data_IF_458134178036
#
_entry.id   IF_458134178036
#
_cell.length_a   1.000
_cell.length_b   1.000
_cell.length_c   1.000
_cell.angle_alpha   90.00
_cell.angle_beta   90.00
_cell.angle_gamma   90.00
#
_symmetry.space_group_name_H-M   'P 1'
#
loop_
_entity.id
_entity.type
_entity.pdbx_description
1 polymer ?
#
# COMPACT_ATOMS: atom_id res chain seq x y z
N UNK A 1 49.15 -14.58 22.29
CA UNK A 1 48.39 -15.49 20.86
C UNK A 1 46.91 -15.71 21.42
N UNK A 2 46.20 -15.01 21.56
CA UNK A 2 44.46 -15.18 22.02
C UNK A 2 43.59 -15.45 20.70
N UNK A 3 44.00 -14.95 19.22
CA UNK A 3 43.55 -15.27 17.96
C UNK A 3 43.33 -16.35 17.19
N UNK A 4 43.79 -17.43 18.10
CA UNK A 4 44.01 -19.05 17.08
C UNK A 4 42.14 -19.77 17.97
N UNK A 5 42.11 -19.27 18.66
CA UNK A 5 40.45 -20.10 19.00
C UNK A 5 39.43 -18.83 18.75
N UNK A 6 39.04 -18.19 18.44
CA UNK A 6 37.79 -17.46 17.29
C UNK A 6 37.68 -18.72 16.66
N UNK A 7 36.70 -19.53 16.82
CA UNK A 7 36.43 -20.49 15.52
C UNK A 7 35.21 -18.81 14.94
N UNK A 8 35.42 -19.55 13.76
CA UNK A 8 34.65 -18.79 12.78
C UNK A 8 33.16 -18.56 13.34
N UNK A 9 32.97 -17.98 14.40
CA UNK A 9 31.21 -18.15 14.55
C UNK A 9 30.30 -17.93 13.47
N UNK A 10 30.65 -17.30 12.46
CA UNK A 10 29.57 -17.01 11.04
C UNK A 10 29.97 -18.59 10.37
N UNK A 11 30.67 -18.53 10.65
CA UNK A 11 31.09 -20.38 9.70
C UNK A 11 30.14 -21.50 10.59
N UNK A 12 30.12 -21.39 12.11
CA UNK A 12 29.38 -22.44 12.70
C UNK A 12 28.33 -22.14 12.63
N UNK A 13 27.61 -20.91 12.82
CA UNK A 13 26.35 -20.80 12.64
C UNK A 13 25.97 -21.07 11.65
N UNK A 14 26.51 -20.74 10.50
CA UNK A 14 26.01 -20.74 8.75
C UNK A 14 26.05 -22.43 8.63
N UNK A 15 26.99 -23.26 9.14
CA UNK A 15 26.60 -24.57 8.59
C UNK A 15 26.54 -25.62 9.78
N UNK A 16 26.13 -25.59 10.67
CA UNK A 16 26.40 -26.25 11.81
C UNK A 16 24.14 -26.44 12.24
N UNK A 17 24.43 -27.66 11.20
CA UNK A 17 22.35 -28.29 11.56
C UNK A 17 21.59 -28.76 12.99
N UNK A 18 22.78 -28.82 13.67
CA UNK A 18 22.59 -29.50 15.00
C UNK A 18 24.16 -29.04 16.06
N UNK A 19 23.30 -28.83 17.71
CA UNK A 19 24.85 -28.49 18.26
C UNK A 19 25.12 -29.90 18.63
N UNK A 20 26.39 -30.61 18.70
CA UNK A 20 26.74 -31.85 18.83
C UNK A 20 26.22 -31.52 20.91
N UNK A 21 25.89 -32.68 21.10
CA UNK A 21 24.93 -33.45 22.67
C UNK A 21 26.39 -33.41 23.35
N UNK A 22 26.40 -32.54 24.42
CA UNK A 22 27.99 -32.66 25.19
C UNK A 22 27.08 -33.73 26.73
N UNK A 23 27.77 -34.35 27.37
CA UNK A 23 27.14 -35.54 28.33
C UNK A 23 26.72 -34.55 29.43
N UNK A 24 25.12 -35.19 30.21
CA UNK A 24 24.96 -34.30 30.83
C UNK A 24 25.51 -33.64 32.15
N UNK A 25 25.52 -32.31 32.37
CA UNK A 25 25.86 -31.58 33.23
C UNK A 25 24.99 -31.45 34.40
N UNK A 26 26.02 -32.29 35.93
CA UNK A 26 24.73 -32.30 36.72
C UNK A 26 23.26 -32.64 36.58
N UNK A 27 22.82 -33.62 35.58
CA UNK A 27 21.50 -34.48 35.38
C UNK A 27 20.66 -33.77 34.89
N UNK A 28 20.98 -32.21 34.64
CA UNK A 28 20.30 -31.03 33.79
C UNK A 28 20.11 -31.99 32.18
N UNK A 29 19.39 -31.94 31.63
CA UNK A 29 19.65 -31.93 30.09
C UNK A 29 18.61 -31.08 29.21
N UNK A 30 19.84 -29.89 28.47
CA UNK A 30 19.42 -29.13 27.59
C UNK A 30 19.05 -29.17 26.18
N UNK A 31 18.68 -30.13 25.55
CA UNK A 31 18.54 -31.16 24.50
C UNK A 31 17.50 -29.80 23.45
N UNK A 32 16.81 -29.71 23.72
CA UNK A 32 15.84 -28.73 22.63
C UNK A 32 16.19 -27.14 23.45
N UNK A 33 16.73 -26.48 24.09
CA UNK A 33 17.20 -25.27 24.00
C UNK A 33 18.12 -24.53 23.28
N UNK A 34 19.50 -25.78 23.05
CA UNK A 34 20.41 -25.33 21.88
C UNK A 34 20.03 -24.86 20.79
N UNK A 35 18.97 -26.05 19.89
CA UNK A 35 18.85 -26.02 18.52
C UNK A 35 17.79 -25.16 18.31
N UNK A 36 17.17 -24.82 19.27
CA UNK A 36 15.80 -23.24 19.54
C UNK A 36 16.84 -21.85 19.45
N UNK A 37 17.91 -21.91 20.46
CA UNK A 37 18.64 -20.95 20.37
C UNK A 37 19.16 -20.86 19.08
N UNK A 38 20.11 -21.51 18.51
CA UNK A 38 20.59 -21.55 17.34
C UNK A 38 19.27 -21.40 15.85
N UNK A 39 18.71 -21.65 15.98
CA UNK A 39 17.35 -21.08 15.01
C UNK A 39 17.00 -20.09 15.58
N UNK A 40 17.04 -19.77 16.88
CA UNK A 40 16.63 -17.79 16.68
C UNK A 40 17.59 -16.98 16.32
N UNK A 41 19.15 -17.37 16.91
CA UNK A 41 20.25 -16.70 16.24
C UNK A 41 19.91 -16.44 15.22
N UNK A 42 19.95 -17.86 14.17
CA UNK A 42 19.96 -17.27 12.85
C UNK A 42 18.65 -17.10 11.99
N UNK A 43 17.48 -16.48 12.62
CA UNK A 43 16.27 -16.07 12.17
C UNK A 43 16.37 -14.41 12.46
N UNK A 44 17.70 -13.72 13.42
CA UNK A 44 17.98 -12.58 14.24
C UNK A 44 18.97 -12.15 12.75
N UNK A 45 19.68 -12.98 12.33
CA UNK A 45 20.93 -12.61 11.33
C UNK A 45 19.97 -12.60 10.17
N UNK A 46 19.09 -13.16 9.85
CA UNK A 46 18.28 -13.55 8.42
C UNK A 46 17.70 -11.75 8.55
N UNK A 47 16.68 -11.43 9.98
CA UNK A 47 16.51 -10.01 10.07
C UNK A 47 17.40 -9.08 10.22
N UNK A 48 18.53 -9.39 10.10
CA UNK A 48 19.66 -8.08 10.45
C UNK A 48 19.79 -8.01 9.04
N UNK A 49 20.35 -8.75 8.36
CA UNK A 49 20.84 -9.08 6.92
C UNK A 49 19.93 -8.33 5.91
N UNK A 50 18.31 -8.31 6.27
CA UNK A 50 17.39 -7.83 5.38
C UNK A 50 17.15 -6.51 6.34
N UNK A 51 17.63 -5.96 7.11
CA UNK A 51 17.81 -4.58 7.81
C UNK A 51 19.00 -3.66 7.12
N UNK A 52 20.15 -4.31 7.08
CA UNK A 52 21.35 -4.14 6.19
C UNK A 52 21.38 -3.78 4.66
N UNK A 53 20.40 -3.85 3.96
CA UNK A 53 19.83 -3.80 2.26
C UNK A 53 20.31 -2.51 2.45
N UNK A 54 20.86 -2.21 1.47
CA UNK A 54 20.89 -0.50 1.00
C UNK A 54 19.53 -0.01 0.49
N UNK A 55 18.94 0.91 0.75
CA UNK A 55 17.44 1.08 0.83
C UNK A 55 17.68 1.80 -0.76
N UNK A 56 16.96 1.32 -1.96
CA UNK A 56 17.28 2.19 -3.31
C UNK A 56 16.68 3.36 -3.17
N UNK A 57 17.20 4.60 -3.76
CA UNK A 57 17.19 6.16 -3.82
C UNK A 57 16.31 6.54 -5.49
N UNK A 58 15.52 7.30 -5.00
CA UNK A 58 14.91 7.43 -6.17
C UNK A 58 13.38 8.18 -5.93
N UNK A 59 12.55 8.41 -7.18
CA UNK A 59 11.32 8.90 -6.95
C UNK A 59 10.27 7.62 -6.66
N UNK A 60 9.27 7.99 -6.24
CA UNK A 60 8.36 7.32 -6.36
C UNK A 60 7.05 7.38 -7.30
N UNK A 61 7.22 5.97 -7.98
CA UNK A 61 6.11 6.00 -9.19
C UNK A 61 4.42 5.43 -8.55
N UNK A 62 3.64 6.39 -9.44
CA UNK A 62 2.08 5.63 -8.68
C UNK A 62 1.38 5.04 -9.36
N UNK A 63 1.15 3.91 -9.88
CA UNK A 63 0.42 3.69 -11.09
C UNK A 63 -1.13 3.43 -10.46
N UNK A 64 -1.91 4.66 -11.08
CA UNK A 64 -3.40 4.79 -10.61
C UNK A 64 -4.02 4.27 -11.46
N UNK A 65 -5.26 4.03 -11.40
CA UNK A 65 -6.41 3.85 -12.30
C UNK A 65 -7.35 4.75 -12.85
N UNK A 66 -8.23 5.14 -13.06
CA UNK A 66 -9.22 5.58 -13.82
C UNK A 66 -8.95 6.97 -12.64
N UNK A 67 -9.19 8.55 -13.85
CA UNK A 67 -9.12 9.69 -13.27
C UNK A 67 -7.86 10.02 -12.60
N UNK A 68 -6.56 9.38 -12.80
CA UNK A 68 -5.22 9.96 -12.69
C UNK A 68 -4.61 10.40 -14.02
N UNK A 69 -5.87 10.79 -15.15
CA UNK A 69 -5.34 11.07 -16.58
C UNK A 69 -4.57 12.74 -16.23
N UNK A 70 -5.51 13.18 -15.59
CA UNK A 70 -4.69 14.71 -15.18
C UNK A 70 -3.35 14.99 -14.49
N UNK A 71 -3.44 13.66 -13.33
CA UNK A 71 -2.01 13.68 -12.61
C UNK A 71 -0.64 13.44 -13.47
N UNK A 72 -0.94 12.16 -14.43
CA UNK A 72 -0.20 12.01 -15.28
C UNK A 72 0.35 13.67 -16.02
N UNK A 73 -1.11 14.31 -16.84
CA UNK A 73 -0.03 15.44 -17.40
C UNK A 73 0.64 16.11 -17.08
N UNK A 74 0.15 16.78 -15.40
CA UNK A 74 1.09 17.16 -14.32
C UNK A 74 2.15 17.07 -14.45
N UNK A 75 2.39 15.19 -14.77
CA UNK A 75 4.20 14.94 -14.53
C UNK A 75 4.51 15.21 -12.94
N UNK A 76 5.21 15.05 -12.91
CA UNK A 76 6.22 14.99 -11.18
C UNK A 76 5.82 15.91 -10.88
N UNK A 77 5.00 15.32 -9.13
CA UNK A 77 4.65 16.07 -8.21
C UNK A 77 5.11 16.17 -6.98
N UNK A 78 5.80 16.68 -6.69
CA UNK A 78 7.28 16.47 -5.48
C UNK A 78 7.71 15.17 -6.16
N UNK A 79 8.39 14.09 -5.32
CA UNK A 79 9.03 12.99 -5.27
C UNK A 79 7.81 11.73 -6.05
N UNK A 80 6.98 12.32 -6.65
CA UNK A 80 6.07 11.10 -6.84
C UNK A 80 5.34 11.45 -8.72
N UNK A 81 5.71 10.61 -9.41
CA UNK A 81 5.14 10.40 -10.79
C UNK A 81 3.83 9.75 -10.83
N UNK A 82 2.61 10.12 -11.54
CA UNK A 82 1.82 9.63 -11.54
C UNK A 82 1.22 9.12 -12.97
N UNK A 83 1.16 7.37 -13.24
CA UNK A 83 0.82 7.15 -14.39
C UNK A 83 -1.02 6.45 -14.55
N UNK A 84 -1.90 6.88 -15.27
CA UNK A 84 -2.35 6.22 -15.51
C UNK A 84 -2.43 4.69 -16.07
N UNK A 85 -2.86 3.72 -15.51
CA UNK A 85 -2.82 2.33 -16.22
C UNK A 85 -4.55 1.56 -15.38
N UNK A 86 -4.51 0.99 -16.88
CA UNK A 86 -6.08 0.98 -16.47
C UNK A 86 -5.99 -0.86 -16.90
N UNK A 87 -5.45 -1.29 -17.82
CA UNK A 87 -4.67 -2.44 -18.93
C UNK A 87 -3.25 -2.83 -17.33
N UNK A 88 -3.37 -4.17 -17.53
CA UNK A 88 -1.87 -5.05 -17.30
C UNK A 88 -1.01 -4.94 -18.26
N UNK A 89 -0.94 -4.79 -20.06
CA UNK A 89 0.29 -4.46 -21.08
C UNK A 89 0.51 -3.06 -20.34
N UNK A 90 -0.22 -1.99 -20.04
CA UNK A 90 0.05 -1.09 -19.75
C UNK A 90 1.07 -0.75 -18.24
N UNK A 91 0.86 -1.38 -17.44
CA UNK A 91 1.31 -2.03 -16.27
C UNK A 91 2.98 -2.09 -16.00
N UNK A 92 2.78 -3.70 -17.13
CA UNK A 92 4.01 -4.15 -17.37
C UNK A 92 4.80 -3.00 -18.28
N UNK A 93 4.60 -2.05 -18.82
CA UNK A 93 5.48 -0.99 -19.76
C UNK A 93 5.32 -0.06 -18.77
N UNK A 94 4.98 0.46 -18.07
CA UNK A 94 5.36 1.88 -16.99
C UNK A 94 6.42 0.99 -15.85
N UNK A 95 5.93 -0.35 -15.24
CA UNK A 95 6.93 -0.92 -14.39
C UNK A 95 9.09 -1.22 -14.89
N UNK A 96 8.78 -1.46 -16.35
CA UNK A 96 9.80 -1.09 -16.86
C UNK A 96 11.12 -0.09 -16.86
N UNK A 97 9.68 0.90 -17.45
CA UNK A 97 10.19 2.51 -17.28
C UNK A 97 10.66 2.93 -15.93
N UNK A 98 10.19 2.35 -15.05
CA UNK A 98 10.15 3.03 -13.88
C UNK A 98 11.29 2.34 -12.74
N UNK A 99 12.45 1.40 -13.46
CA UNK A 99 13.76 0.44 -13.39
C UNK A 99 14.64 1.70 -12.22
N UNK A 100 14.71 2.88 -11.91
CA UNK A 100 15.37 3.65 -11.47
C UNK A 100 14.55 4.09 -9.89
N UNK A 101 13.42 4.10 -10.13
CA UNK A 101 12.49 4.68 -8.83
C UNK A 101 12.52 3.45 -7.71
N UNK A 102 12.48 4.43 -6.43
CA UNK A 102 12.70 3.68 -5.17
C UNK A 102 11.75 3.10 -4.41
N UNK A 103 10.50 3.49 -4.78
CA UNK A 103 9.29 2.72 -4.75
C UNK A 103 8.04 2.41 -5.61
N UNK A 104 7.33 1.61 -5.45
CA UNK A 104 6.33 1.52 -7.01
C UNK A 104 4.92 1.06 -6.32
N UNK A 105 3.91 2.19 -6.48
CA UNK A 105 2.67 2.17 -6.01
C UNK A 105 1.86 1.48 -6.92
N UNK A 106 1.48 0.22 -6.80
CA UNK A 106 0.64 -0.44 -7.84
C UNK A 106 -1.06 -0.18 -7.79
N UNK A 107 -1.42 0.29 -7.90
CA UNK A 107 -3.44 0.15 -8.28
C UNK A 107 -3.42 -1.15 -9.26
N UNK A 108 -4.20 -2.24 -8.92
CA UNK A 108 -4.44 -3.27 -9.82
C UNK A 108 -5.47 -2.76 -11.06
N UNK A 109 -5.17 -3.23 -12.35
CA UNK A 109 -6.18 -3.03 -13.29
C UNK A 109 -7.26 -3.96 -13.14
N UNK A 110 -8.73 -3.03 -13.72
CA UNK A 110 -9.38 -3.86 -14.07
C UNK A 110 -9.59 -4.27 -15.11
N UNK A 111 -8.96 -5.70 -15.04
CA UNK A 111 -8.15 -5.73 -16.61
C UNK A 111 -8.85 -7.68 -16.41
N UNK A 112 -9.45 -7.82 -17.18
CA UNK A 112 -9.46 -9.75 -16.97
C UNK A 112 -8.48 -10.24 -17.86
N UNK A 113 -7.71 -9.68 -18.68
CA UNK A 113 -6.57 -9.90 -19.77
C UNK A 113 -5.25 -10.27 -19.23
N UNK A 114 -5.50 -11.13 -18.26
CA UNK A 114 -4.08 -11.19 -17.48
C UNK A 114 -3.82 -12.47 -17.96
N UNK A 115 -2.29 -13.31 -18.02
CA UNK A 115 -2.21 -14.60 -18.92
C UNK A 115 -1.03 -14.68 -18.06
N UNK A 116 -0.63 -16.12 -18.36
CA UNK A 116 0.86 -16.91 -17.79
C UNK A 116 2.03 -15.70 -17.82
N UNK A 117 1.96 -15.63 -19.00
CA UNK A 117 3.09 -14.54 -19.54
C UNK A 117 3.61 -13.43 -19.14
N UNK A 118 2.65 -12.66 -19.20
CA UNK A 118 1.97 -11.89 -18.59
C UNK A 118 2.62 -11.57 -16.72
N UNK A 119 1.58 -12.29 -15.81
CA UNK A 119 2.19 -12.68 -14.55
C UNK A 119 3.58 -13.33 -14.44
N UNK A 120 4.38 -14.12 -14.99
CA UNK A 120 5.71 -14.26 -14.89
C UNK A 120 6.60 -13.48 -15.24
N UNK A 121 6.18 -12.12 -16.26
CA UNK A 121 7.24 -10.77 -16.50
C UNK A 121 6.91 -9.90 -15.68
N UNK A 122 5.13 -9.99 -15.06
CA UNK A 122 5.41 -9.19 -13.49
C UNK A 122 6.30 -9.54 -12.66
N UNK A 123 6.38 -10.76 -12.48
CA UNK A 123 7.09 -11.37 -11.14
C UNK A 123 8.41 -11.08 -11.25
N UNK A 124 9.45 -11.55 -12.65
CA UNK A 124 10.31 -11.14 -12.34
C UNK A 124 10.92 -9.42 -12.46
N UNK A 125 10.00 -8.97 -13.12
CA UNK A 125 10.06 -7.01 -12.95
C UNK A 125 9.86 -6.77 -12.17
N UNK A 126 9.38 -7.60 -10.47
CA UNK A 126 9.28 -7.07 -9.42
C UNK A 126 10.43 -7.37 -8.62
N UNK A 127 10.92 -9.17 -8.93
CA UNK A 127 12.20 -9.60 -8.42
C UNK A 127 13.01 -8.83 -8.52
N UNK A 128 13.45 -7.97 -9.51
CA UNK A 128 14.63 -7.15 -10.00
C UNK A 128 14.30 -5.67 -8.89
N UNK A 129 12.95 -5.42 -8.95
CA UNK A 129 12.68 -4.11 -8.10
C UNK A 129 13.48 -4.70 -6.50
N UNK A 130 13.09 -5.30 -6.07
CA UNK A 130 13.37 -6.05 -4.86
C UNK A 130 14.75 -6.16 -4.31
N UNK A 131 15.23 -7.05 -5.57
CA UNK A 131 16.81 -7.76 -5.44
C UNK A 131 17.54 -5.85 -5.48
N UNK A 132 17.20 -5.14 -6.23
CA UNK A 132 17.66 -3.26 -6.27
C UNK A 132 17.42 -2.74 -5.12
N UNK A 133 16.83 -3.18 -3.93
CA UNK A 133 16.54 -2.16 -2.60
C UNK A 133 15.26 -2.08 -2.68
N UNK A 134 14.55 -2.18 -3.79
CA UNK A 134 13.15 -0.99 -3.86
C UNK A 134 12.23 -1.70 -3.08
N UNK A 135 10.74 -1.01 -2.81
CA UNK A 135 9.77 -1.19 -2.32
C UNK A 135 8.54 -0.97 -3.16
N UNK A 136 7.73 -1.99 -2.84
CA UNK A 136 6.22 -2.03 -3.76
C UNK A 136 5.07 -2.30 -3.09
N UNK A 137 4.11 -1.19 -3.08
CA UNK A 137 3.12 -1.58 -2.56
C UNK A 137 1.87 -1.53 -3.28
N UNK A 138 1.01 -3.03 -3.25
CA UNK A 138 -0.33 -3.30 -3.58
C UNK A 138 -1.88 -2.85 -3.61
N UNK A 139 -2.39 -2.46 -4.15
CA UNK A 139 -3.83 -1.14 -3.83
C UNK A 139 -4.59 -2.05 -4.93
N UNK A 140 -5.79 -1.98 -4.02
CA UNK A 140 -7.17 -2.47 -5.01
C UNK A 140 -7.74 -1.44 -5.21
N UNK A 141 -8.35 -1.28 -6.11
CA UNK A 141 -8.94 0.16 -6.92
C UNK A 141 -10.13 0.03 -6.21
N UNK A 142 -10.59 1.72 -5.90
CA UNK A 142 -11.75 1.61 -5.64
C UNK A 142 -12.95 1.07 -5.74
N UNK A 143 -14.08 0.76 -5.45
CA UNK A 143 -15.27 0.35 -5.84
C UNK A 143 -16.57 1.20 -5.64
N UNK A 144 -17.24 1.69 -7.24
CA UNK A 144 -18.46 1.87 -7.17
C UNK A 144 -19.29 1.39 -8.17
N UNK A 145 -20.81 1.55 -8.31
CA UNK A 145 -21.51 1.14 -8.56
C UNK A 145 -21.17 -0.07 -10.00
N UNK A 146 -20.80 1.14 -10.75
CA UNK A 146 -20.62 0.64 -12.32
C UNK A 146 -19.36 -0.35 -12.42
N UNK A 147 -18.34 -0.73 -11.51
CA UNK A 147 -17.36 -1.43 -11.41
C UNK A 147 -17.42 -2.84 -10.95
N UNK A 148 -18.64 -2.30 -9.79
CA UNK A 148 -18.66 -3.43 -8.39
C UNK A 148 -18.61 -4.91 -9.28
N UNK A 149 -19.23 -5.03 -10.72
CA UNK A 149 -19.31 -6.64 -10.95
C UNK A 149 -18.26 -7.22 -11.89
N UNK A 150 -17.34 -6.00 -12.32
CA UNK A 150 -16.03 -6.34 -12.84
C UNK A 150 -15.14 -6.45 -11.79
N UNK A 151 -15.34 -5.78 -10.93
CA UNK A 151 -14.53 -5.60 -9.54
C UNK A 151 -14.21 -7.11 -8.56
N UNK A 152 -15.48 -7.39 -8.38
CA UNK A 152 -16.15 -8.68 -7.85
C UNK A 152 -15.29 -9.90 -8.60
N UNK A 153 -15.35 -9.74 -10.24
CA UNK A 153 -15.10 -10.87 -10.74
C UNK A 153 -13.25 -11.03 -11.21
N UNK A 154 -12.70 -10.02 -11.22
CA UNK A 154 -11.06 -9.72 -10.33
C UNK A 154 -10.48 -10.13 -9.61
N UNK A 155 -11.39 -9.65 -8.43
CA UNK A 155 -11.14 -9.67 -6.63
C UNK A 155 -9.79 -11.24 -6.79
N UNK A 156 -9.87 -12.14 -7.15
CA UNK A 156 -9.34 -13.44 -7.07
C UNK A 156 -8.27 -13.07 -7.58
N UNK A 157 -8.13 -12.43 -9.10
CA UNK A 157 -6.96 -12.75 -9.75
C UNK A 157 -6.05 -11.70 -8.67
N UNK A 158 -6.45 -10.63 -7.85
CA UNK A 158 -5.55 -9.42 -7.71
C UNK A 158 -5.32 -10.25 -5.94
N UNK A 159 -6.02 -10.77 -5.22
CA UNK A 159 -5.63 -12.09 -4.03
C UNK A 159 -4.27 -12.84 -4.90
N UNK A 160 -4.46 -13.72 -5.69
CA UNK A 160 -3.44 -14.57 -6.37
C UNK A 160 -2.51 -13.65 -6.25
N UNK A 161 -2.12 -12.55 -6.80
CA UNK A 161 -1.20 -11.32 -7.34
C UNK A 161 -0.93 -11.32 -6.28
N UNK A 162 -1.40 -10.29 -5.21
CA UNK A 162 -1.14 -10.13 -3.71
C UNK A 162 0.11 -10.79 -3.06
N UNK A 163 -0.74 -12.79 -3.13
CA UNK A 163 0.27 -13.79 -2.55
C UNK A 163 1.35 -14.27 -3.10
N UNK A 164 1.02 -13.87 -4.26
CA UNK A 164 2.44 -14.46 -4.95
C UNK A 164 3.82 -13.99 -4.94
N UNK A 165 3.09 -12.48 -4.90
CA UNK A 165 4.38 -10.79 -4.92
C UNK A 165 4.75 -11.10 -3.17
N UNK A 166 3.77 -11.60 -2.41
CA UNK A 166 4.31 -11.46 -0.88
C UNK A 166 5.27 -13.14 -0.37
N UNK A 167 5.60 -13.88 -1.78
CA UNK A 167 6.46 -14.82 -1.53
C UNK A 167 7.65 -14.75 -2.55
N UNK A 168 7.84 -13.63 -2.69
CA UNK A 168 8.94 -13.36 -3.09
C UNK A 168 9.79 -12.23 -2.04
N UNK A 169 9.48 -11.58 -1.39
CA UNK A 169 9.91 -11.01 -0.36
C UNK A 169 9.59 -11.38 1.11
N UNK A 170 10.38 -11.04 1.97
CA UNK A 170 10.66 -11.57 3.21
C UNK A 170 9.88 -11.07 4.51
N UNK A 171 9.23 -10.06 3.63
CA UNK A 171 8.03 -9.48 4.50
C UNK A 171 8.43 -7.80 4.83
N UNK A 172 9.66 -7.18 4.13
CA UNK A 172 10.26 -5.94 4.23
C UNK A 172 10.52 -4.74 3.55
N UNK A 173 9.62 -5.68 1.92
CA UNK A 173 9.35 -4.56 0.90
C UNK A 173 8.06 -4.69 -0.15
N UNK A 174 7.41 -5.60 -0.17
CA UNK A 174 6.41 -5.59 -0.54
C UNK A 174 5.18 -5.44 0.71
N UNK A 175 4.10 -4.58 0.58
CA UNK A 175 3.39 -3.93 1.16
C UNK A 175 2.16 -4.08 0.80
N UNK A 176 0.53 -5.17 0.91
CA UNK A 176 -0.37 -5.15 0.29
C UNK A 176 -1.58 -4.14 1.19
N UNK A 177 -2.46 -3.30 0.59
CA UNK A 177 -3.02 -2.87 1.14
C UNK A 177 -4.89 -2.74 0.97
N UNK A 178 -5.06 -3.76 0.58
CA UNK A 178 -5.99 -4.64 0.52
C UNK A 178 -7.09 -4.35 2.11
N UNK A 179 -8.27 -3.61 2.10
CA UNK A 179 -8.96 -3.91 3.15
C UNK A 179 -10.36 -4.83 3.06
N UNK A 180 -10.86 -4.96 2.04
CA UNK A 180 -11.82 -5.79 1.67
C UNK A 180 -11.73 -7.35 1.86
N UNK A 181 -13.50 -7.91 2.51
CA UNK A 181 -13.35 -9.06 2.57
C UNK A 181 -14.81 -9.28 2.21
N UNK A 182 -15.20 -11.03 1.73
CA UNK A 182 -16.71 -10.79 1.31
C UNK A 182 -17.28 -11.88 2.69
N UNK A 183 -18.10 -11.86 3.52
CA UNK A 183 -19.08 -12.04 4.36
C UNK A 183 -20.15 -12.36 4.04
N UNK A 184 -20.69 -14.11 4.13
CA UNK A 184 -21.90 -14.39 3.19
C UNK A 184 -22.85 -13.13 1.97
N UNK A 185 -21.70 -13.42 1.56
CA UNK A 185 -22.17 -12.65 -0.16
C UNK A 185 -21.86 -10.95 -0.10
N UNK A 186 -22.20 -10.49 1.26
CA UNK A 186 -22.09 -9.11 1.00
C UNK A 186 -20.25 -8.94 1.49
N UNK A 187 -20.22 -7.82 1.22
CA UNK A 187 -18.63 -6.77 0.34
C UNK A 187 -18.88 -6.22 1.80
N UNK A 188 -17.51 -6.11 2.54
CA UNK A 188 -16.94 -5.66 4.07
C UNK A 188 -16.00 -4.56 3.31
N UNK A 189 -15.94 -3.52 3.79
CA UNK A 189 -14.35 -2.83 3.16
C UNK A 189 -14.20 -1.95 5.19
N UNK A 190 -12.94 -2.12 4.80
CA UNK A 190 -12.65 -1.32 6.13
C UNK A 190 -12.49 -0.02 6.36
N UNK A 191 -12.72 0.62 6.84
CA UNK A 191 -12.77 2.24 6.54
C UNK A 191 -11.29 2.63 6.98
N UNK A 192 -11.00 3.59 5.87
CA UNK A 192 -10.01 4.37 5.26
C UNK A 192 -8.90 3.85 4.49
N UNK A 193 -9.34 1.99 3.78
CA UNK A 193 -8.78 1.57 2.67
C UNK A 193 -8.85 2.37 1.71
N UNK A 194 -8.13 1.81 0.49
CA UNK A 194 -7.63 2.39 -0.72
C UNK A 194 -9.49 2.70 -1.51
N UNK A 195 -9.93 0.73 -1.28
CA UNK A 195 -11.07 0.75 -1.73
C UNK A 195 -12.28 1.40 -2.10
N UNK A 196 -12.31 2.07 -0.71
CA UNK A 196 -13.52 3.21 -0.22
C UNK A 196 -12.89 5.03 -0.77
N UNK A 197 -11.99 4.69 -1.64
CA UNK A 197 -11.66 6.04 -2.47
C UNK A 197 -12.75 6.72 -3.26
N UNK A 198 -13.63 5.69 -3.42
CA UNK A 198 -14.51 6.83 -4.42
C UNK A 198 -16.23 6.61 -3.42
N UNK A 199 -16.85 7.57 -3.36
CA UNK A 199 -18.23 7.65 -2.93
C UNK A 199 -18.89 6.56 -4.26
N UNK A 200 -19.26 5.99 -3.38
CA UNK A 200 -19.97 4.72 -3.93
C UNK A 200 -20.99 5.16 -5.46
N UNK A 201 -21.92 6.21 -4.90
CA UNK A 201 -22.60 6.32 -5.88
C UNK A 201 -22.43 7.90 -7.05
N UNK A 202 -21.00 8.07 -6.70
CA UNK A 202 -20.58 8.74 -7.59
C UNK A 202 -20.09 8.05 -8.80
N UNK A 203 -20.56 9.10 -9.86
CA UNK A 203 -19.94 7.81 -11.37
C UNK A 203 -19.19 8.78 -11.94
N UNK A 204 -18.61 9.55 -11.42
CA UNK A 204 -17.72 10.44 -12.05
C UNK A 204 -16.16 10.36 -11.03
N UNK A 205 -15.25 9.66 -12.00
CA UNK A 205 -13.90 9.06 -10.76
C UNK A 205 -12.81 10.31 -11.37
N UNK A 206 -12.58 11.68 -10.87
CA UNK A 206 -12.11 12.87 -10.76
C UNK A 206 -10.79 12.56 -10.38
N UNK A 207 -9.57 13.38 -10.65
CA UNK A 207 -8.51 13.20 -10.22
C UNK A 207 -7.90 13.51 -8.95
N UNK A 208 -9.01 13.63 -7.93
CA UNK A 208 -9.16 13.50 -6.39
C UNK A 208 -9.22 11.91 -6.14
N UNK A 209 -9.57 11.37 -6.98
CA UNK A 209 -9.97 9.92 -6.29
C UNK A 209 -8.74 9.06 -6.59
N UNK A 210 -7.49 9.07 -6.90
CA UNK A 210 -6.41 8.60 -6.78
C UNK A 210 -5.90 9.29 -5.81
N UNK A 211 -5.67 10.80 -5.70
CA UNK A 211 -5.18 11.58 -4.31
C UNK A 211 -5.34 11.04 -2.93
N UNK A 212 -6.87 10.52 -3.16
CA UNK A 212 -7.46 9.69 -1.59
C UNK A 212 -6.54 8.44 -1.82
N UNK A 213 -6.95 7.85 -2.88
CA UNK A 213 -6.48 6.34 -2.63
C UNK A 213 -4.86 6.17 -2.29
N UNK A 214 -3.83 7.14 -3.24
CA UNK A 214 -2.01 7.17 -2.72
C UNK A 214 -2.25 7.60 -1.07
N UNK A 215 -3.41 8.46 -0.40
CA UNK A 215 -3.05 8.64 1.31
C UNK A 215 -3.53 7.46 1.83
N UNK A 216 -4.54 7.15 1.40
CA UNK A 216 -5.36 5.95 1.73
C UNK A 216 -4.02 4.77 2.20
N UNK A 217 -3.22 4.51 1.12
CA UNK A 217 -2.82 3.60 1.33
C UNK A 217 -1.35 3.62 1.59
N UNK A 218 -0.53 5.50 1.78
CA UNK A 218 0.51 6.14 3.26
C UNK A 218 0.14 6.19 4.21
N UNK A 219 -1.06 5.50 4.82
CA UNK A 219 -1.54 5.65 5.98
C UNK A 219 -1.66 4.13 6.69
N UNK A 220 -1.42 3.53 5.55
CA UNK A 220 -1.93 1.90 6.07
C UNK A 220 -0.59 1.09 5.91
N UNK A 221 0.32 1.53 4.58
CA UNK A 221 1.46 1.04 4.47
C UNK A 221 2.64 2.35 4.92
N UNK A 222 2.18 2.18 6.78
CA UNK A 222 3.34 2.96 6.97
C UNK A 222 5.04 2.79 6.71
N UNK A 223 5.28 1.50 6.78
CA UNK A 223 6.50 1.31 6.65
C UNK A 223 7.35 1.48 5.35
N UNK A 224 6.51 1.45 4.39
CA UNK A 224 6.60 1.88 3.23
C UNK A 224 6.93 3.64 2.95
N UNK A 225 7.15 4.19 4.15
CA UNK A 225 7.28 5.62 4.13
C UNK A 225 7.19 6.80 3.05
N UNK A 226 6.09 6.45 2.75
CA UNK A 226 5.40 7.33 1.29
C UNK A 226 5.50 8.39 1.79
N UNK A 227 5.38 9.56 1.25
CA UNK A 227 5.81 11.36 1.91
C UNK A 227 4.21 10.99 1.33
N UNK A 228 3.60 12.00 1.82
CA UNK A 228 1.92 13.18 1.29
C UNK A 228 2.01 13.55 0.09
N UNK A 229 1.26 13.71 -0.87
CA UNK A 229 0.79 13.42 -1.66
C UNK A 229 0.58 15.14 -1.86
N UNK A 230 0.99 15.74 -3.05
CA UNK A 230 1.00 17.29 -3.01
C UNK A 230 -0.48 17.39 -3.71
N UNK A 231 -0.96 18.88 -2.34
CA UNK A 231 -2.26 19.75 -2.27
C UNK A 231 -3.42 18.75 -2.14
N UNK A 232 -2.98 17.77 -1.40
CA UNK A 232 -4.07 16.71 -0.58
C UNK A 232 -4.73 17.98 0.04
N UNK A 233 -5.90 18.28 0.19
CA UNK A 233 -7.09 18.09 1.17
C UNK A 233 -8.04 17.40 1.32
N UNK A 234 -7.82 16.64 2.59
CA UNK A 234 -8.84 15.90 2.92
C UNK A 234 -10.00 16.64 2.46
N UNK A 235 -11.03 16.11 2.15
CA UNK A 235 -12.61 16.50 1.35
C UNK A 235 -13.27 16.31 3.01
N UNK A 236 -13.85 17.78 3.17
CA UNK A 236 -14.58 18.19 4.51
C UNK A 236 -16.19 17.32 3.46
N UNK A 237 -16.16 16.48 3.84
CA UNK A 237 -17.73 15.60 3.82
C UNK A 237 -18.19 16.45 4.74
N UNK A 238 -19.20 17.30 4.40
CA UNK A 238 -20.30 18.09 4.90
C UNK A 238 -21.27 17.33 4.83
N UNK A 239 -21.12 16.08 5.61
CA UNK A 239 -22.77 15.42 5.54
C UNK A 239 -22.84 16.27 6.65
N UNK A 240 -23.90 16.67 6.28
CA UNK A 240 -25.31 17.78 6.60
C UNK A 240 -25.70 16.51 7.94
N UNK A 241 -24.10 16.98 9.47
CA UNK A 241 -25.26 16.44 10.81
C UNK A 241 -26.40 17.53 10.98
N UNK A 242 -27.06 17.56 10.32
CA UNK A 242 -28.40 17.68 11.03
C UNK A 242 -28.66 17.44 12.89
N UNK A 243 -27.83 18.09 13.27
CA UNK A 243 -28.12 17.95 14.60
C UNK A 243 -29.20 18.32 14.94
N UNK A 244 -30.02 17.02 15.50
CA UNK A 244 -31.66 17.36 16.03
C UNK A 244 -31.44 18.29 17.08
N UNK A 245 -31.94 19.37 17.28
CA UNK A 245 -32.62 19.98 18.69
C UNK A 245 -33.80 20.19 18.18
N UNK A 246 -34.71 19.22 18.67
CA UNK A 246 -36.02 19.25 19.35
C UNK A 246 -35.73 19.84 20.54
N UNK A 247 -36.24 21.17 21.44
CA UNK A 247 -37.67 21.42 22.02
C UNK A 247 -37.75 22.68 22.49
N UNK A 248 -38.48 23.12 22.72
CA UNK A 248 -39.58 23.89 23.15
C UNK A 248 -39.08 25.57 23.53
N UNK A 249 -39.38 26.51 23.85
CA UNK A 249 -39.55 27.79 24.57
C UNK A 249 -39.23 29.24 24.87
N UNK A 250 -39.62 29.62 23.66
CA UNK A 250 -40.43 31.30 24.52
C UNK A 250 -39.29 32.44 24.39
N UNK A 251 -39.41 33.35 23.65
CA UNK A 251 -39.11 34.50 24.05
C UNK A 251 -39.15 35.72 22.84
N UNK A 252 -39.95 36.61 22.34
CA UNK A 252 -39.41 37.98 21.40
C UNK A 252 -39.02 39.16 22.28
N UNK A 253 -38.64 40.15 21.49
CA UNK A 253 -37.92 40.48 20.37
C UNK A 253 -37.32 41.94 20.64
N UNK A 254 -36.43 42.13 19.36
CA UNK A 254 -35.71 43.71 19.27
C UNK A 254 -35.06 43.50 18.76
N UNK A 255 -35.42 44.16 16.72
CA UNK A 255 -35.39 45.79 16.64
C UNK A 255 -34.04 45.59 16.07
N UNK A 256 -33.37 46.14 14.75
CA UNK A 256 -34.18 47.26 13.95
C UNK A 256 -32.83 46.60 13.07
N UNK A 257 -32.97 46.43 11.26
CA UNK A 257 -33.52 47.48 10.17
C UNK A 257 -32.33 47.71 9.71
N UNK A 258 -32.42 47.56 8.38
CA UNK A 258 -31.33 48.34 7.13
C UNK A 258 -31.55 47.12 5.79
N UNK A 259 -32.23 47.71 5.01
CA UNK A 259 -32.62 47.32 3.11
C UNK A 259 -30.90 47.16 2.35
N UNK A 260 -31.15 46.40 1.82
CA UNK A 260 -29.66 46.51 0.81
C UNK A 260 -30.31 47.07 -0.91
N UNK A 261 -28.87 47.83 -1.19
CA UNK A 261 -28.95 49.06 -2.29
C UNK A 261 -29.07 48.17 -3.52
N UNK A 262 -30.43 48.81 -3.96
CA UNK A 262 -30.75 48.68 -5.32
C UNK A 262 -29.99 48.77 -6.70
N UNK A 263 -30.24 47.89 -7.93
CA UNK A 263 -29.54 48.13 -9.21
C UNK A 263 -29.86 49.98 -9.59
N UNK A 264 -28.31 50.09 -10.36
CA UNK A 264 -28.85 50.44 -11.86
C UNK A 264 -28.23 52.17 -11.73
N UNK A 265 -27.63 53.08 -13.20
CA UNK A 265 -27.86 52.11 -15.02
C UNK A 265 -26.55 52.55 -15.76
N UNK A 266 -26.34 52.02 -16.44
CA UNK A 266 -25.42 52.12 -17.73
C UNK A 266 -25.07 53.48 -18.33
N UNK A 267 -23.82 53.98 -18.72
CA UNK A 267 -24.26 54.39 -20.19
C UNK A 267 -23.08 53.77 -21.07
#
# INVERSE_FOLDING_TARGET
MAYHRCIDWTDFICNTRKVVQHAPIEGNYFGSSYDEALKSVRAELDREAVKSRSEKEGPIGYAAGEGAIALEKDGMRGEILTKMVTTFDRLLSVLEEWSAFKTWVIMWPIDDKMDEQKSKKLLQIVKTQIDSGGKIVTVWPPINEKNSVKWKAIAGLWTSLDEALSRVDDGSQIFTTAGSTYVHGKLFIEAGSPECGCQYYCSRVGAGVPKYVYEAVRRKAVEALLPPFPEFRPGTSGAMFSSGEGMYGQGHPGRVGQKPPTKRPRM
#
